data_IF_948138417590
#
_entry.id   IF_948138417590
#
_cell.length_a   1.000
_cell.length_b   1.000
_cell.length_c   1.000
_cell.angle_alpha   90.00
_cell.angle_beta   90.00
_cell.angle_gamma   90.00
#
_symmetry.space_group_name_H-M   'P 1'
#
loop_
_entity.id
_entity.type
_entity.pdbx_description
1 polymer ?
#
# COMPACT_ATOMS: atom_id res chain seq x y z
N UNK A 1 5.95 13.62 -21.61
CA UNK A 1 4.96 13.16 -21.45
C UNK A 1 4.17 12.94 -20.29
N UNK A 2 3.38 13.66 -19.53
CA UNK A 2 2.77 13.71 -17.87
C UNK A 2 1.79 12.69 -17.87
N UNK A 3 1.39 12.34 -16.81
CA UNK A 3 0.22 11.61 -16.45
C UNK A 3 -1.12 12.53 -16.28
N UNK A 4 -0.77 13.75 -15.73
CA UNK A 4 -1.68 15.00 -15.35
C UNK A 4 -2.55 14.87 -17.43
N UNK A 5 -2.06 15.27 -18.04
CA UNK A 5 -2.15 15.50 -19.17
C UNK A 5 -2.98 14.29 -20.32
N UNK A 6 -2.25 13.26 -19.95
CA UNK A 6 -2.16 12.11 -20.26
C UNK A 6 -2.44 10.48 -19.54
N UNK A 7 -3.89 10.80 -19.17
CA UNK A 7 -3.78 9.31 -18.02
C UNK A 7 -3.78 7.92 -18.77
N UNK A 8 -3.76 7.68 -19.85
CA UNK A 8 -3.34 6.66 -20.37
C UNK A 8 -1.90 5.88 -20.20
N UNK A 9 -1.15 6.72 -20.07
CA UNK A 9 0.29 6.82 -20.08
C UNK A 9 0.65 5.86 -18.56
N UNK A 10 -0.26 6.04 -17.49
CA UNK A 10 -0.05 4.91 -16.05
C UNK A 10 -0.62 3.59 -16.51
N UNK A 11 -0.87 3.21 -17.74
CA UNK A 11 -1.43 2.31 -18.01
C UNK A 11 -0.48 1.09 -18.92
N UNK A 12 0.54 1.84 -19.15
CA UNK A 12 1.12 1.09 -20.16
C UNK A 12 2.52 0.22 -19.42
N UNK A 13 2.74 -0.85 -20.42
CA UNK A 13 3.67 -1.70 -19.43
C UNK A 13 5.01 -0.76 -18.59
N UNK A 14 5.45 -1.51 -17.28
CA UNK A 14 6.76 -0.68 -17.08
C UNK A 14 5.92 0.70 -16.15
N UNK A 15 5.12 0.87 -15.66
CA UNK A 15 4.73 1.97 -14.94
C UNK A 15 4.47 1.17 -13.58
N UNK A 16 4.34 1.90 -12.17
CA UNK A 16 4.39 1.53 -10.88
C UNK A 16 3.04 1.93 -10.77
N UNK A 17 2.26 2.05 -11.59
CA UNK A 17 0.87 2.22 -11.38
C UNK A 17 -0.39 2.62 -12.24
N UNK A 18 -1.63 2.55 -12.72
CA UNK A 18 -2.42 2.86 -13.35
C UNK A 18 -3.01 4.04 -12.95
N UNK A 19 -3.11 4.23 -11.81
CA UNK A 19 -2.94 6.08 -10.94
C UNK A 19 -2.14 7.40 -11.23
N UNK A 20 -2.83 8.25 -11.61
CA UNK A 20 -1.87 9.55 -11.65
C UNK A 20 -1.99 10.21 -10.49
N UNK A 21 -0.71 10.27 -9.66
CA UNK A 21 -0.64 11.19 -8.85
C UNK A 21 0.31 12.03 -8.72
N UNK A 22 0.13 13.39 -9.00
CA UNK A 22 1.06 14.74 -9.24
C UNK A 22 2.14 14.50 -10.25
N UNK A 23 1.93 14.25 -11.06
CA UNK A 23 2.68 13.47 -12.36
C UNK A 23 3.01 12.01 -12.44
N UNK A 24 3.19 11.89 -10.90
CA UNK A 24 3.49 10.60 -11.00
C UNK A 24 2.56 9.05 -10.95
N UNK A 25 3.04 7.99 -11.55
CA UNK A 25 2.33 7.02 -12.41
C UNK A 25 1.84 6.15 -10.61
N UNK A 26 1.15 6.01 -9.74
CA UNK A 26 1.34 5.06 -8.59
C UNK A 26 0.31 3.81 -8.64
N UNK A 27 0.43 2.78 -7.71
CA UNK A 27 -0.33 2.48 -7.86
C UNK A 27 -1.10 2.32 -5.86
N UNK A 28 -2.78 2.70 -6.23
CA UNK A 28 -2.91 3.30 -5.03
C UNK A 28 -3.23 2.20 -3.97
N UNK A 29 -3.18 0.75 -4.84
CA UNK A 29 -3.73 -0.28 -4.09
C UNK A 29 -2.41 -1.23 -3.38
N UNK A 30 -1.34 -0.66 -3.29
CA UNK A 30 -0.05 -1.29 -2.57
C UNK A 30 0.99 0.04 -2.22
N UNK A 31 0.60 1.32 -2.79
CA UNK A 31 1.62 2.57 -2.66
C UNK A 31 1.64 2.94 -1.11
N UNK A 32 1.91 2.17 -0.11
CA UNK A 32 1.95 3.44 1.45
C UNK A 32 2.30 4.53 1.66
N UNK A 33 2.35 5.59 -0.02
CA UNK A 33 2.22 7.11 0.08
C UNK A 33 0.71 7.23 -0.51
N UNK A 34 0.22 6.35 -1.00
CA UNK A 34 -1.09 6.99 -2.10
C UNK A 34 -1.99 5.91 -1.82
N UNK A 35 -2.02 5.40 -0.62
CA UNK A 35 -3.12 4.06 0.25
C UNK A 35 -4.28 4.40 -0.18
N UNK A 36 -5.24 3.96 -0.90
CA UNK A 36 -6.30 4.29 -1.26
C UNK A 36 -6.70 5.48 -2.25
N UNK A 37 -6.11 6.65 -1.80
CA UNK A 37 -5.72 7.83 -2.76
C UNK A 37 -4.77 8.86 -2.77
N UNK A 38 -4.40 9.34 -3.43
CA UNK A 38 -3.51 10.14 -4.22
C UNK A 38 -2.85 11.08 -2.10
N UNK A 39 -2.02 10.87 -2.03
CA UNK A 39 -1.40 11.69 -0.93
C UNK A 39 -1.63 10.65 0.50
N UNK A 40 -2.30 9.47 0.52
CA UNK A 40 -2.96 8.93 2.05
C UNK A 40 -1.49 8.30 1.93
N UNK A 41 -0.69 8.90 2.75
CA UNK A 41 0.32 7.82 3.80
C UNK A 41 -0.19 6.75 4.63
N UNK A 42 -0.04 5.46 4.69
CA UNK A 42 0.10 4.93 6.04
C UNK A 42 0.75 4.71 6.86
N UNK A 43 1.20 4.96 7.66
CA UNK A 43 1.69 4.91 9.03
C UNK A 43 2.70 4.16 9.06
N UNK A 44 4.30 4.00 9.81
CA UNK A 44 5.59 3.41 9.43
C UNK A 44 4.61 2.08 10.24
N UNK A 45 4.09 1.79 11.07
CA UNK A 45 3.51 0.06 11.45
C UNK A 45 2.31 -0.69 10.31
N UNK A 46 2.09 0.13 9.12
CA UNK A 46 1.31 0.08 8.18
C UNK A 46 2.03 -0.18 6.96
N UNK A 47 1.19 -0.91 6.60
CA UNK A 47 1.15 -1.51 4.94
C UNK A 47 0.13 -1.08 4.06
N UNK A 48 0.25 -0.72 3.06
CA UNK A 48 -1.23 -0.53 1.75
C UNK A 48 -1.52 -1.68 1.47
N UNK A 49 -2.82 -2.60 1.68
CA UNK A 49 -2.89 -4.07 1.17
C UNK A 49 -4.53 -3.87 0.88
N UNK A 50 -4.54 -3.61 -0.83
CA UNK A 50 -5.52 -3.97 -0.63
C UNK A 50 -6.57 -2.05 -1.21
N UNK A 51 -5.41 -0.71 -1.42
CA UNK A 51 -6.09 0.43 -0.94
C UNK A 51 -6.17 0.92 0.77
N UNK A 52 -6.62 -0.06 1.25
CA UNK A 52 -6.38 0.37 2.87
C UNK A 52 -5.00 0.04 3.62
N UNK A 53 -5.00 0.75 4.80
CA UNK A 53 -3.52 0.49 5.45
C UNK A 53 -3.72 -0.34 6.56
N UNK A 54 -3.34 -1.57 6.74
CA UNK A 54 -3.23 -2.43 7.49
C UNK A 54 -2.01 -2.34 8.46
N UNK A 55 -1.84 -2.52 9.68
CA UNK A 55 -1.06 -2.76 10.55
C UNK A 55 -0.55 -3.82 10.65
N UNK A 56 0.84 -3.85 9.98
CA UNK A 56 1.35 -5.53 9.97
C UNK A 56 2.47 -5.62 10.85
N UNK A 57 2.38 -4.85 11.81
CA UNK A 57 2.82 -5.12 13.03
C UNK A 57 2.08 -6.08 14.23
N UNK A 58 0.64 -5.42 14.24
CA UNK A 58 -0.44 -6.69 14.99
C UNK A 58 -1.36 -6.91 14.51
N UNK A 59 -1.33 -7.23 13.51
CA UNK A 59 -2.58 -8.02 12.51
C UNK A 59 -2.24 -9.26 12.51
N UNK A 60 -2.78 -10.45 13.03
CA UNK A 60 -2.26 -11.74 13.17
C UNK A 60 -2.58 -12.34 11.48
N UNK A 61 -2.93 -11.64 10.79
CA UNK A 61 -3.91 -12.17 9.18
C UNK A 61 -2.66 -11.09 8.30
N UNK A 62 -2.13 -10.22 8.92
CA UNK A 62 -1.07 -9.78 8.03
C UNK A 62 0.38 -9.11 8.48
N UNK A 63 0.85 -9.92 9.69
CA UNK A 63 2.78 -10.31 9.88
C UNK A 63 3.92 -10.03 9.06
N UNK A 64 3.98 -8.41 9.29
CA UNK A 64 5.29 -8.23 8.31
C UNK A 64 4.50 -7.83 6.55
N UNK A 65 3.52 -7.47 6.35
CA UNK A 65 2.93 -7.32 5.19
C UNK A 65 1.70 -8.24 4.94
N UNK A 66 0.97 -7.75 3.72
CA UNK A 66 -0.72 -7.88 3.52
C UNK A 66 -0.68 -9.61 3.40
N UNK A 67 -1.94 -10.09 3.83
CA UNK A 67 -2.32 -11.37 3.21
C UNK A 67 -1.23 -12.48 4.32
N UNK A 68 -0.42 -11.78 5.09
CA UNK A 68 0.29 -13.07 5.70
C UNK A 68 -0.15 -13.45 7.29
N UNK A 69 -0.07 -14.64 7.56
CA UNK A 69 -0.04 -15.37 8.80
C UNK A 69 0.96 -15.34 9.91
N UNK A 70 0.79 -14.65 10.92
CA UNK A 70 1.72 -14.52 11.69
C UNK A 70 1.89 -15.91 12.41
N UNK A 71 3.83 -16.53 12.28
CA UNK A 71 4.06 -17.61 12.56
C UNK A 71 3.26 -18.05 14.19
N UNK A 72 3.16 -18.75 14.89
CA UNK A 72 2.97 -19.34 16.65
C UNK A 72 4.46 -18.42 17.19
N UNK A 73 4.15 -17.86 17.92
CA UNK A 73 5.15 -16.83 18.77
C UNK A 73 5.90 -15.60 18.36
N UNK A 74 4.75 -15.17 17.22
CA UNK A 74 5.25 -13.78 16.58
C UNK A 74 4.21 -13.13 16.75
N UNK A 75 2.94 -12.99 17.51
CA UNK A 75 2.03 -12.17 17.75
C UNK A 75 2.85 -10.92 18.52
N UNK A 76 2.70 -9.70 18.41
CA UNK A 76 3.01 -9.15 19.63
C UNK A 76 2.33 -9.19 20.84
N UNK A 77 2.82 -9.30 21.65
CA UNK A 77 2.44 -9.47 22.84
C UNK A 77 1.47 -9.03 23.41
N UNK A 78 0.03 -9.21 23.31
CA UNK A 78 -1.29 -8.70 23.89
C UNK A 78 -1.57 -10.41 24.74
N UNK A 79 -1.43 -9.81 26.36
CA UNK A 79 -1.68 -10.98 27.25
C UNK A 79 -0.35 -10.94 27.91
N UNK A 80 0.30 -9.91 28.81
CA UNK A 80 0.36 -10.30 30.13
C UNK A 80 -0.18 -8.82 30.53
#
# INVERSE_FOLDING_TARGET
MTCDKFRRVCRARGRAGPHCCRKQCVNVMTDNQNCGQCGKKCWFSQACCGGSCVNVMHDPKNCGGCNKRCKKGFLPVRDV
#
